data_IF_242647446869
#
_entry.id   IF_242647446869
#
_cell.length_a   1.000
_cell.length_b   1.000
_cell.length_c   1.000
_cell.angle_alpha   90.00
_cell.angle_beta   90.00
_cell.angle_gamma   90.00
#
_symmetry.space_group_name_H-M   'P 1'
#
loop_
_entity.id
_entity.type
_entity.pdbx_description
1 polymer ?
#
# COMPACT_ATOMS: atom_id res chain seq x y z
N UNK A 1 -1.61 3.27 -2.89
CA UNK A 1 -1.63 1.69 -3.80
C UNK A 1 -1.92 2.33 -5.39
N UNK A 2 -1.00 1.91 -5.68
CA UNK A 2 -1.12 2.05 -7.60
C UNK A 2 -1.82 0.91 -8.27
N UNK A 3 -3.57 1.00 -8.38
CA UNK A 3 -4.25 0.06 -8.80
C UNK A 3 -3.51 -1.31 -10.03
N UNK A 4 -3.17 -0.61 -10.86
CA UNK A 4 -2.87 -1.26 -11.97
C UNK A 4 -1.32 -2.19 -11.89
N UNK A 5 -0.68 -0.99 -10.87
CA UNK A 5 0.74 -1.80 -11.01
C UNK A 5 0.92 -2.59 -9.70
N UNK A 6 0.42 -2.56 -8.60
CA UNK A 6 0.63 -3.03 -7.06
C UNK A 6 0.90 -4.15 -7.37
N UNK A 7 0.06 -5.13 -7.95
CA UNK A 7 0.07 -6.78 -7.83
C UNK A 7 1.23 -7.22 -8.48
N UNK A 8 1.75 -6.49 -9.86
CA UNK A 8 2.30 -7.28 -10.34
C UNK A 8 4.09 -6.58 -9.97
N UNK A 9 3.50 -5.76 -8.77
CA UNK A 9 5.35 -4.96 -8.06
C UNK A 9 5.45 -5.98 -6.92
N UNK A 10 4.47 -6.34 -6.52
CA UNK A 10 4.66 -7.23 -5.23
C UNK A 10 5.02 -9.11 -6.13
N UNK A 11 4.57 -9.56 -7.00
CA UNK A 11 5.06 -10.17 -7.60
C UNK A 11 6.06 -10.36 -8.41
N UNK A 12 6.95 -9.58 -8.84
CA UNK A 12 8.15 -9.51 -9.43
C UNK A 12 9.03 -9.65 -8.61
N UNK A 13 8.95 -9.20 -6.99
CA UNK A 13 10.07 -9.84 -6.43
C UNK A 13 12.25 -9.40 -6.60
N UNK A 14 11.89 -8.03 -7.32
CA UNK A 14 12.63 -7.21 -7.35
C UNK A 14 13.76 -6.68 -5.95
N UNK A 15 15.11 -6.62 -6.31
CA UNK A 15 16.20 -6.60 -5.29
C UNK A 15 15.84 -4.42 -5.50
N UNK A 16 15.73 -3.83 -4.77
CA UNK A 16 15.20 -2.00 -3.79
C UNK A 16 16.60 -2.14 -5.03
N UNK A 17 18.16 -2.44 -4.63
CA UNK A 17 19.21 -2.02 -4.89
C UNK A 17 19.20 -1.92 -7.07
N UNK A 18 18.36 -3.18 -7.72
CA UNK A 18 18.02 -3.10 -8.77
C UNK A 18 17.18 -1.76 -9.28
N UNK A 19 16.57 -1.20 -8.28
CA UNK A 19 15.67 0.21 -8.68
C UNK A 19 15.96 1.36 -8.23
N UNK A 20 17.07 1.39 -7.48
CA UNK A 20 17.69 2.34 -7.39
C UNK A 20 17.01 2.88 -5.78
N UNK A 21 16.39 1.85 -4.84
CA UNK A 21 15.39 2.57 -3.80
C UNK A 21 15.86 1.83 -2.78
N UNK A 22 17.48 1.48 -2.70
CA UNK A 22 18.26 1.16 -1.53
C UNK A 22 18.14 2.19 -0.22
N UNK A 23 18.04 2.18 1.01
CA UNK A 23 18.28 3.67 1.76
C UNK A 23 20.16 3.55 1.64
N UNK A 24 20.90 2.06 1.91
CA UNK A 24 22.36 2.15 2.11
C UNK A 24 22.77 1.20 1.23
N UNK A 25 23.93 0.80 0.88
CA UNK A 25 24.60 0.03 0.30
C UNK A 25 24.16 -1.63 0.62
N UNK A 26 23.95 -1.64 1.98
CA UNK A 26 23.79 -3.39 2.54
C UNK A 26 22.24 -3.46 2.76
N UNK A 27 21.54 -2.68 2.08
CA UNK A 27 19.68 -2.86 1.96
C UNK A 27 19.95 -3.76 0.90
N UNK A 28 19.38 -5.48 1.26
CA UNK A 28 19.26 -6.29 0.76
C UNK A 28 18.07 -6.80 0.52
N UNK A 29 17.16 -5.92 1.09
CA UNK A 29 15.39 -6.02 0.55
C UNK A 29 14.59 -6.21 -0.97
N UNK A 30 13.62 -6.73 -0.77
CA UNK A 30 13.20 -7.11 -2.22
C UNK A 30 12.21 -6.11 -1.95
N UNK A 31 11.36 -5.39 -3.26
CA UNK A 31 10.32 -4.37 -3.41
C UNK A 31 9.29 -5.15 -3.26
N UNK A 32 8.97 -6.27 -3.09
CA UNK A 32 7.81 -6.99 -2.44
C UNK A 32 7.60 -6.54 -1.27
N UNK A 33 8.94 -6.85 -0.66
CA UNK A 33 8.63 -7.00 1.16
C UNK A 33 8.45 -5.20 1.59
N UNK A 34 8.93 -4.52 0.81
CA UNK A 34 8.53 -3.30 1.05
C UNK A 34 7.16 -2.47 1.09
N UNK A 35 6.80 -2.93 -0.36
CA UNK A 35 5.13 -3.03 -0.06
C UNK A 35 4.38 -3.36 0.63
N UNK A 36 4.51 -4.49 0.63
CA UNK A 36 3.96 -5.32 2.21
C UNK A 36 4.07 -4.61 3.37
N UNK A 37 4.68 -4.61 4.06
CA UNK A 37 5.21 -3.57 5.24
C UNK A 37 4.11 -2.26 5.23
N UNK A 38 4.41 -1.82 3.92
CA UNK A 38 3.62 -0.26 3.64
C UNK A 38 2.29 -0.54 4.04
N UNK A 39 1.82 -1.51 3.46
CA UNK A 39 0.32 -2.00 3.49
C UNK A 39 0.09 -2.17 4.90
N UNK A 40 0.74 -3.13 5.38
CA UNK A 40 0.26 -3.53 6.51
C UNK A 40 0.51 -2.62 7.74
N UNK A 41 1.38 -1.72 8.03
CA UNK A 41 0.95 -0.62 9.10
C UNK A 41 0.12 0.59 8.37
N UNK A 42 -0.34 0.50 7.43
CA UNK A 42 -1.02 1.73 6.97
C UNK A 42 -2.70 1.51 7.59
N UNK A 43 -2.89 2.87 8.44
CA UNK A 43 -4.38 3.60 9.04
C UNK A 43 -5.18 3.24 7.52
N UNK A 44 -4.89 4.00 6.82
CA UNK A 44 -5.40 4.14 4.91
C UNK A 44 -4.90 4.05 3.77
N UNK A 45 -5.35 3.05 3.44
CA UNK A 45 -4.97 2.86 1.77
C UNK A 45 -5.91 3.29 0.47
N UNK A 46 -5.15 4.66 0.45
CA UNK A 46 -6.09 4.86 -0.68
C UNK A 46 -5.33 4.10 -2.39
N UNK A 47 -6.49 3.70 -2.64
CA UNK A 47 -6.27 2.81 -4.25
C UNK A 47 -7.06 3.77 -5.23
N UNK A 48 -5.52 4.37 -5.70
CA UNK A 48 -6.04 4.98 -7.14
C UNK A 48 -5.78 4.37 -8.27
N UNK A 49 -6.16 5.50 -9.49
CA UNK A 49 -6.11 4.93 -11.16
C UNK A 49 -7.08 3.60 -11.15
N UNK A 50 -8.44 3.41 -10.47
CA UNK A 50 -8.84 2.48 -10.64
C UNK A 50 -10.10 2.66 -11.69
N UNK A 51 -9.57 3.38 -12.32
CA UNK A 51 -10.15 3.78 -14.06
C UNK A 51 -9.52 3.31 -15.12
N UNK A 52 -8.23 2.83 -14.52
CA UNK A 52 -7.38 1.75 -15.46
C UNK A 52 -7.56 0.37 -15.56
N UNK A 53 -8.20 -0.03 -14.72
CA UNK A 53 -8.25 -1.55 -14.41
C UNK A 53 -9.83 -2.05 -14.14
N UNK A 54 -9.97 -3.05 -14.64
CA UNK A 54 -11.29 -3.82 -14.25
C UNK A 54 -12.02 -3.85 -12.99
N UNK A 55 -13.32 -4.08 -13.25
CA UNK A 55 -13.89 -4.64 -11.70
C UNK A 55 -13.66 -5.91 -11.01
N UNK A 56 -12.98 -6.77 -11.71
CA UNK A 56 -12.56 -8.06 -11.44
C UNK A 56 -11.76 -7.76 -11.20
N UNK A 57 -10.17 -7.13 -11.67
CA UNK A 57 -9.03 -6.88 -11.21
C UNK A 57 -9.12 -6.36 -9.84
N UNK A 58 -10.18 -4.86 -9.84
CA UNK A 58 -9.85 -4.31 -8.54
C UNK A 58 -10.48 -4.95 -7.21
N UNK A 59 -11.85 -6.09 -7.67
CA UNK A 59 -12.14 -6.75 -6.47
C UNK A 59 -11.12 -7.75 -5.53
N UNK A 60 -10.02 -8.27 -6.82
CA UNK A 60 -8.89 -9.38 -6.42
C UNK A 60 -7.82 -8.40 -5.42
N UNK A 61 -7.43 -7.05 -6.23
CA UNK A 61 -6.72 -5.95 -5.09
C UNK A 61 -7.36 -5.72 -4.07
N UNK A 62 -8.51 -5.63 -3.86
CA UNK A 62 -8.91 -5.01 -2.63
C UNK A 62 -8.60 -6.47 -1.72
N UNK A 63 -9.39 -7.29 -1.98
CA UNK A 63 -9.46 -8.46 -1.55
C UNK A 63 -7.79 -9.17 -0.77
N UNK A 64 -6.79 -8.53 -1.77
CA UNK A 64 -5.47 -9.24 -1.20
C UNK A 64 -5.46 -8.15 -0.45
N UNK A 65 -5.32 -6.11 -0.62
CA UNK A 65 -5.16 -5.42 0.77
C UNK A 65 -5.73 -6.06 2.05
N UNK A 66 -6.92 -6.40 1.89
CA UNK A 66 -7.87 -6.81 3.22
C UNK A 66 -7.39 -8.02 3.91
N UNK A 67 -6.63 -8.80 3.40
CA UNK A 67 -5.69 -9.99 3.80
C UNK A 67 -4.76 -9.42 4.50
N UNK A 68 -3.79 -8.71 3.65
CA UNK A 68 -2.85 -7.83 4.34
C UNK A 68 -2.65 -7.13 5.71
N UNK A 69 -3.89 -6.49 5.44
CA UNK A 69 -4.47 -4.93 6.09
C UNK A 69 -5.52 -5.04 6.51
N UNK A 70 -6.17 -6.38 7.39
CA UNK A 70 -7.75 -5.98 7.99
C UNK A 70 -8.00 -5.07 8.53
N UNK A 71 -7.20 -4.39 9.47
CA UNK A 71 -7.76 -3.06 9.99
C UNK A 71 -7.60 -1.53 9.29
N UNK A 72 -6.96 -1.73 8.12
CA UNK A 72 -6.96 -0.34 7.68
C UNK A 72 -8.30 0.06 6.60
N UNK A 73 -8.46 1.10 6.60
CA UNK A 73 -9.48 2.00 5.70
C UNK A 73 -9.27 1.46 4.42
N UNK A 74 -10.12 1.26 3.08
CA UNK A 74 -9.90 1.12 2.05
C UNK A 74 -10.81 2.50 1.29
N UNK A 75 -9.97 2.97 0.48
CA UNK A 75 -10.75 4.08 -0.29
C UNK A 75 -10.37 4.02 -1.51
N UNK A 76 -11.07 3.92 -2.67
CA UNK A 76 -11.02 3.88 -4.66
C UNK A 76 -11.22 5.03 -4.53
N UNK A 77 -10.33 5.51 -5.81
CA UNK A 77 -9.99 6.89 -5.86
C UNK A 77 -9.13 6.69 -7.49
N UNK A 78 -10.18 8.12 -7.99
CA UNK A 78 -9.91 8.37 -9.69
C UNK A 78 -8.82 9.84 -9.37
N UNK A 79 -7.84 9.52 -10.60
CA UNK A 79 -6.86 11.22 -10.53
C UNK A 79 -6.53 11.29 -8.97
N UNK A 80 -6.02 10.31 -7.97
CA UNK A 80 -5.75 11.27 -6.78
C UNK A 80 -6.95 11.76 -5.37
N UNK A 81 -8.17 11.72 -6.60
CA UNK A 81 -9.64 12.25 -5.89
C UNK A 81 -10.11 11.50 -4.65
N UNK A 82 -9.89 12.24 -3.59
CA UNK A 82 -10.22 11.59 -2.31
C UNK A 82 -10.90 12.63 -1.09
N UNK A 83 -11.50 12.19 -0.42
CA UNK A 83 -12.14 13.68 0.60
C UNK A 83 -11.13 13.80 1.59
N UNK A 84 -10.88 15.30 1.88
CA UNK A 84 -9.52 15.60 2.57
C UNK A 84 -9.75 15.16 4.04
N UNK A 85 -11.32 15.37 4.28
CA UNK A 85 -11.50 14.71 5.58
C UNK A 85 -11.03 13.22 5.85
N UNK A 86 -10.72 12.62 4.60
CA UNK A 86 -10.19 11.11 5.13
C UNK A 86 -9.03 11.27 5.43
N UNK A 87 -8.32 12.32 4.65
CA UNK A 87 -6.28 12.50 4.80
C UNK A 87 -5.97 12.79 6.14
N UNK A 88 -7.01 14.10 6.47
CA UNK A 88 -5.94 15.01 7.49
C UNK A 88 -6.96 15.09 9.13
N UNK A 89 -6.62 15.27 10.09
CA UNK A 89 -7.47 15.58 11.35
C UNK A 89 -8.12 13.90 11.65
N UNK A 90 -7.76 12.90 11.00
CA UNK A 90 -8.56 11.75 11.50
C UNK A 90 -8.32 10.92 12.64
N UNK A 91 -7.00 11.33 12.98
CA UNK A 91 -6.87 10.68 14.82
C UNK A 91 -6.68 8.98 14.36
N UNK A 92 -5.80 8.50 13.53
CA UNK A 92 -5.85 7.25 13.32
C UNK A 92 -4.68 6.98 13.51
N UNK A 93 -4.09 7.82 13.83
CA UNK A 93 -2.61 7.17 14.41
C UNK A 93 -2.51 6.97 15.72
N UNK A 94 -2.21 6.13 16.45
CA UNK A 94 -2.49 5.79 17.50
C UNK A 94 -0.67 5.27 17.81
N UNK A 95 -0.40 5.74 19.17
CA UNK A 95 1.04 5.72 19.29
C UNK A 95 1.16 3.91 20.05
N UNK A 96 0.34 3.76 21.05
CA UNK A 96 0.31 2.39 21.76
C UNK A 96 0.38 1.24 20.60
N UNK A 97 -0.94 1.56 19.51
CA UNK A 97 -0.64 0.48 18.79
C UNK A 97 0.58 -0.02 17.54
N UNK A 98 1.33 1.10 17.51
CA UNK A 98 2.31 0.91 16.49
C UNK A 98 3.67 1.19 17.41
N UNK A 99 4.12 1.00 18.50
CA UNK A 99 5.53 0.44 19.29
C UNK A 99 5.12 -0.94 19.48
N UNK A 100 4.03 -1.83 19.53
CA UNK A 100 4.51 -2.88 19.57
C UNK A 100 4.71 -4.09 18.34
N UNK A 101 4.57 -3.09 17.09
CA UNK A 101 4.84 -3.94 15.47
C UNK A 101 6.10 -3.45 15.42
N UNK A 102 6.96 -2.51 16.26
CA UNK A 102 8.32 -2.32 15.45
C UNK A 102 9.37 -3.33 16.40
#
# INVERSE_FOLDING_TARGET
VDAPRFVNDVMEAKDLAEVGMEEHEEDNRVVSDILCEQVEFADLLVVNKTDCISSKELEQLTALLSELNPKAKVICSEYGKVPLSELVLTRRYDVETVSEAA
#
